data_IF_165288406333
#
_entry.id   IF_165288406333
#
_cell.length_a   1.000
_cell.length_b   1.000
_cell.length_c   1.000
_cell.angle_alpha   90.00
_cell.angle_beta   90.00
_cell.angle_gamma   90.00
#
_symmetry.space_group_name_H-M   'P 1'
#
loop_
_entity.id
_entity.type
_entity.pdbx_description
1 polymer ?
#
# COMPACT_ATOMS: atom_id res chain seq x y z
N UNK A 1 14.26 12.74 -3.15
CA UNK A 1 14.56 12.60 -2.25
C UNK A 1 14.11 11.03 -1.97
N UNK A 2 15.76 10.17 -1.34
CA UNK A 2 15.54 9.58 -0.51
C UNK A 2 14.85 9.12 0.81
N UNK A 3 14.29 8.54 0.98
CA UNK A 3 13.32 8.29 2.54
C UNK A 3 14.10 6.96 3.03
N UNK A 4 14.86 6.87 3.65
CA UNK A 4 15.11 5.25 4.30
C UNK A 4 14.85 5.09 5.63
N UNK A 5 13.14 4.44 5.39
CA UNK A 5 12.60 4.03 6.26
C UNK A 5 13.56 2.58 7.38
N UNK A 6 14.36 2.90 8.00
CA UNK A 6 14.81 1.47 9.26
C UNK A 6 14.33 1.53 10.74
N UNK A 7 13.10 1.77 10.79
CA UNK A 7 13.02 1.66 12.57
C UNK A 7 13.23 0.15 12.75
N UNK A 8 14.57 -0.25 13.74
CA UNK A 8 14.42 -1.14 14.20
C UNK A 8 13.52 -1.39 15.11
N UNK A 9 12.60 -1.98 14.71
CA UNK A 9 11.51 -2.12 16.24
C UNK A 9 11.85 -3.84 16.18
N UNK A 10 12.37 -4.58 17.02
CA UNK A 10 12.95 -6.17 17.46
C UNK A 10 11.33 -7.20 18.20
N UNK A 11 10.98 -7.29 16.71
CA UNK A 11 10.00 -8.60 17.01
C UNK A 11 10.32 -9.76 16.51
N UNK A 12 10.50 -10.69 17.27
CA UNK A 12 10.83 -11.94 16.70
C UNK A 12 9.44 -12.60 16.00
N UNK A 13 10.16 -12.61 14.59
CA UNK A 13 9.26 -13.76 13.48
C UNK A 13 10.30 -14.16 12.86
N UNK A 14 10.55 -15.25 13.52
CA UNK A 14 11.38 -16.57 12.81
C UNK A 14 10.63 -17.02 11.85
N UNK A 15 10.66 -16.44 10.71
CA UNK A 15 9.42 -17.12 9.33
C UNK A 15 10.09 -16.16 8.12
N UNK A 16 10.99 -16.59 7.28
CA UNK A 16 11.10 -15.53 6.28
C UNK A 16 10.09 -14.92 5.28
N UNK A 17 10.09 -13.67 5.67
CA UNK A 17 9.42 -13.28 5.07
C UNK A 17 9.01 -13.32 3.49
N UNK A 18 8.39 -14.06 2.71
CA UNK A 18 8.11 -14.02 1.59
C UNK A 18 7.42 -11.99 1.84
N UNK A 19 7.79 -11.70 1.16
CA UNK A 19 7.53 -9.96 1.41
C UNK A 19 6.47 -9.89 -0.20
N UNK A 20 5.36 -10.18 0.36
CA UNK A 20 4.17 -9.74 -0.39
C UNK A 20 4.44 -8.23 -0.77
N UNK A 21 5.59 -8.03 -1.77
CA UNK A 21 5.86 -6.40 -1.59
C UNK A 21 5.15 -6.23 -2.89
N UNK A 22 4.70 -4.93 -2.78
CA UNK A 22 3.51 -4.77 -3.69
C UNK A 22 3.36 -3.11 -3.87
N UNK A 23 4.04 -2.83 -4.76
CA UNK A 23 3.79 -1.32 -5.43
C UNK A 23 2.27 -0.68 -6.06
N UNK A 24 1.46 -0.20 -5.72
CA UNK A 24 0.68 1.00 -6.28
C UNK A 24 1.22 1.76 -7.62
N UNK A 25 0.69 1.49 -8.33
CA UNK A 25 1.15 2.75 -9.78
C UNK A 25 -0.03 4.03 -9.54
N UNK A 26 -1.13 3.40 -9.83
CA UNK A 26 -2.22 3.77 -10.07
C UNK A 26 -3.13 3.24 -9.49
N UNK A 27 -4.74 3.97 -9.59
CA UNK A 27 -5.87 3.22 -9.34
C UNK A 27 -7.16 3.92 -10.75
N UNK A 28 -8.50 3.47 -10.66
CA UNK A 28 -9.65 3.26 -11.54
C UNK A 28 -10.36 2.79 -11.16
N UNK A 29 -11.77 3.74 -11.34
CA UNK A 29 -13.00 3.59 -10.52
C UNK A 29 -14.08 2.86 -11.85
N UNK A 30 -14.37 1.29 -11.73
CA UNK A 30 -14.97 1.04 -13.35
C UNK A 30 -16.42 0.74 -12.76
N UNK A 31 -17.83 0.70 -13.02
CA UNK A 31 -18.99 0.57 -12.49
C UNK A 31 -18.99 0.22 -10.91
N UNK A 32 -18.53 1.29 -10.58
CA UNK A 32 -18.09 1.44 -9.02
C UNK A 32 -17.03 0.27 -7.88
N UNK A 33 -16.19 -0.55 -8.83
CA UNK A 33 -15.26 -1.15 -8.40
C UNK A 33 -13.81 -0.55 -8.84
N UNK A 34 -13.60 -0.48 -7.48
CA UNK A 34 -11.51 0.14 -7.26
C UNK A 34 -11.14 -0.82 -7.98
N UNK A 35 -10.43 -0.71 -9.28
CA UNK A 35 -8.71 -1.14 -9.71
C UNK A 35 -7.33 -0.67 -9.04
N UNK A 36 -6.73 -1.17 -9.04
CA UNK A 36 -5.47 -0.61 -8.57
C UNK A 36 -4.62 -1.66 -9.79
N UNK A 37 -3.86 -0.40 -9.92
CA UNK A 37 -2.68 -1.13 -11.02
C UNK A 37 -1.26 -0.99 -10.47
N UNK A 38 -1.12 -2.25 -10.00
CA UNK A 38 0.11 -3.16 -8.82
C UNK A 38 1.41 -3.96 -9.67
N UNK A 39 2.29 -3.57 -9.49
CA UNK A 39 3.65 -4.47 -9.84
C UNK A 39 3.74 -5.39 -7.97
N UNK A 40 3.67 -6.89 -8.74
CA UNK A 40 4.23 -7.41 -6.96
C UNK A 40 6.32 -7.41 -7.30
N UNK A 41 6.59 -8.16 -6.64
CA UNK A 41 7.69 -8.75 -6.29
C UNK A 41 8.05 -9.60 -6.69
N UNK A 42 8.55 -9.68 -7.88
CA UNK A 42 8.66 -11.36 -8.89
C UNK A 42 8.46 -11.03 -9.88
N UNK A 43 7.08 -10.14 -10.25
CA UNK A 43 6.56 -10.24 -11.04
C UNK A 43 7.10 -9.17 -12.52
N UNK A 44 7.44 -9.62 -13.37
CA UNK A 44 8.56 -8.77 -14.68
C UNK A 44 7.17 -7.54 -15.28
N UNK A 45 5.86 -7.66 -15.06
CA UNK A 45 4.74 -6.94 -15.34
C UNK A 45 3.64 -6.55 -14.26
N UNK A 46 3.16 -5.36 -14.16
CA UNK A 46 2.37 -4.60 -13.85
C UNK A 46 1.00 -5.34 -14.52
N UNK A 47 0.11 -5.29 -13.36
CA UNK A 47 -1.24 -6.06 -13.86
C UNK A 47 -2.56 -4.81 -13.02
N UNK A 48 -3.97 -5.50 -13.45
CA UNK A 48 -4.96 -4.51 -12.79
C UNK A 48 -5.65 -5.65 -11.89
N UNK A 49 -5.68 -4.77 -10.57
CA UNK A 49 -6.35 -5.91 -9.39
C UNK A 49 -7.54 -5.14 -8.85
N UNK A 50 -8.34 -5.52 -8.62
CA UNK A 50 -9.39 -5.41 -8.00
C UNK A 50 -9.02 -5.04 -6.64
N UNK A 51 -9.10 -4.11 -5.94
CA UNK A 51 -8.85 -3.63 -4.16
C UNK A 51 -9.22 -4.80 -3.45
N UNK A 52 -9.94 -5.24 -3.45
CA UNK A 52 -10.08 -6.63 -2.63
C UNK A 52 -9.41 -7.93 -2.70
N UNK A 53 -8.54 -7.94 -3.81
CA UNK A 53 -7.68 -8.93 -4.26
C UNK A 53 -6.66 -7.96 -3.76
N UNK A 54 -6.06 -6.93 -4.02
CA UNK A 54 -4.69 -6.49 -3.35
C UNK A 54 -4.31 -5.99 -1.92
N UNK A 55 -6.40 -5.89 -1.10
CA UNK A 55 -6.28 -6.26 0.50
C UNK A 55 -6.56 -7.69 0.80
N UNK A 56 -6.37 -8.76 -0.01
CA UNK A 56 -5.97 -10.25 0.32
C UNK A 56 -4.30 -10.29 0.26
N UNK A 57 -4.00 -9.94 -0.80
CA UNK A 57 -2.22 -9.93 -0.86
C UNK A 57 -1.16 -9.51 -0.07
N UNK A 58 -1.28 -8.36 0.07
CA UNK A 58 -0.86 -6.43 0.43
C UNK A 58 -1.43 -5.53 1.17
N UNK A 59 -2.67 -5.72 2.55
CA UNK A 59 -3.07 -4.90 3.44
C UNK A 59 -2.38 -3.67 3.61
N UNK A 60 -1.14 -3.52 3.78
CA UNK A 60 -0.31 -2.79 4.34
C UNK A 60 0.53 -1.56 3.00
N UNK A 61 0.02 -2.18 1.96
CA UNK A 61 -0.01 -1.15 1.10
C UNK A 61 -0.90 -0.78 0.34
N UNK A 62 -2.20 -1.17 0.42
CA UNK A 62 -3.14 -0.99 -0.13
C UNK A 62 -3.37 0.24 1.49
N UNK A 63 -3.29 0.37 2.47
CA UNK A 63 -3.67 0.70 3.47
C UNK A 63 -2.83 1.94 3.17
N UNK A 64 -1.54 1.92 2.99
CA UNK A 64 -0.42 3.38 3.03
C UNK A 64 -0.62 4.36 1.23
N UNK A 65 -1.13 3.48 0.47
CA UNK A 65 -1.88 4.06 -0.53
C UNK A 65 -2.92 5.19 -0.49
N UNK A 66 -4.01 4.28 0.65
CA UNK A 66 -5.17 5.27 0.41
C UNK A 66 -4.94 6.23 1.30
N UNK A 67 -3.87 5.96 2.38
CA UNK A 67 -3.74 6.94 2.93
C UNK A 67 -3.25 8.29 2.23
N UNK A 68 -2.52 8.00 1.65
CA UNK A 68 -1.53 9.31 -0.05
C UNK A 68 -2.45 9.79 -0.28
N UNK A 69 -3.79 9.09 -1.05
CA UNK A 69 -4.61 9.78 -1.82
C UNK A 69 -5.87 10.78 -1.00
N UNK A 70 -6.12 10.24 0.42
CA UNK A 70 -6.96 11.05 1.22
C UNK A 70 -5.67 12.34 1.55
N UNK A 71 -4.57 12.08 1.73
CA UNK A 71 -3.56 13.27 1.91
C UNK A 71 -3.36 14.35 0.61
N UNK A 72 -3.73 13.69 -0.15
CA UNK A 72 -3.85 14.35 -1.95
C UNK A 72 -4.93 15.28 -1.73
N UNK A 73 -5.83 14.57 -1.72
CA UNK A 73 -7.44 15.26 -1.34
C UNK A 73 -7.46 16.18 -0.37
N UNK A 74 -7.29 16.01 1.01
CA UNK A 74 -7.30 17.15 2.00
C UNK A 74 -6.11 18.33 1.97
N UNK A 75 -4.84 17.65 1.76
CA UNK A 75 -3.56 18.55 2.01
C UNK A 75 -3.00 18.84 3.07
N UNK A 76 -3.85 17.77 4.06
CA UNK A 76 -2.58 17.38 5.19
C UNK A 76 -2.64 16.08 5.52
N UNK A 77 -1.50 15.60 5.98
CA UNK A 77 -0.81 13.87 5.91
C UNK A 77 -2.01 13.19 6.82
N UNK A 78 -2.20 12.41 6.45
CA UNK A 78 -3.27 11.59 7.34
C UNK A 78 -2.75 11.07 8.48
N UNK A 79 -1.42 10.76 8.52
CA UNK A 79 -1.09 10.00 10.26
C UNK A 79 -1.06 11.08 10.98
N UNK A 80 -1.31 12.68 10.53
CA UNK A 80 -1.40 13.25 11.94
C UNK A 80 -3.16 13.20 12.35
N UNK A 81 -3.95 13.21 11.15
CA UNK A 81 -5.20 12.68 11.48
C UNK A 81 -5.57 12.18 12.11
N UNK A 82 -4.90 10.69 12.76
CA UNK A 82 -5.28 9.35 13.14
C UNK A 82 -4.05 9.50 14.28
N UNK A 83 -3.41 9.92 14.74
CA UNK A 83 -2.88 9.96 15.56
C UNK A 83 -3.40 10.43 17.35
N UNK A 84 -4.45 10.74 17.57
CA UNK A 84 -5.31 10.60 18.51
C UNK A 84 -5.55 9.65 18.64
N UNK A 85 -5.18 8.25 19.17
CA UNK A 85 -5.77 7.80 20.55
C UNK A 85 -4.57 7.22 21.46
#
# INVERSE_FOLDING_TARGET
>A
MVINLNPSTSTNANGSPHSNLMGIISHTVLDGVVYLHVVCAGDSSAKWVTMAEAMAYCPTGVIAYTKLQLSQIYGIPMDVLFESN
#
